data_IF_537896423399
#
_entry.id   IF_537896423399
#
_cell.length_a   1.000
_cell.length_b   1.000
_cell.length_c   1.000
_cell.angle_alpha   90.00
_cell.angle_beta   90.00
_cell.angle_gamma   90.00
#
_symmetry.space_group_name_H-M   'P 1'
#
loop_
_entity.id
_entity.type
_entity.pdbx_description
1 polymer ?
#
# COMPACT_ATOMS: atom_id res chain seq x y z
N UNK A 1 -61.83 8.05 43.49
CA UNK A 1 -61.69 8.76 44.60
C UNK A 1 -60.64 9.37 44.97
N UNK A 2 -59.64 10.30 44.42
CA UNK A 2 -59.17 10.83 45.76
C UNK A 2 -57.93 10.74 46.58
N UNK A 3 -56.60 10.90 46.95
CA UNK A 3 -55.24 11.52 46.41
C UNK A 3 -53.88 11.01 46.82
N UNK A 4 -53.33 11.31 45.83
CA UNK A 4 -51.90 11.53 46.56
C UNK A 4 -51.08 11.70 47.20
N UNK A 5 -50.08 10.98 47.67
CA UNK A 5 -48.55 11.54 48.08
C UNK A 5 -47.38 10.89 48.15
N UNK A 6 -46.33 11.03 47.04
CA UNK A 6 -45.20 11.28 46.82
C UNK A 6 -43.99 11.01 47.59
N UNK A 7 -43.07 10.14 47.67
CA UNK A 7 -41.84 9.18 48.27
C UNK A 7 -41.15 9.35 46.87
N UNK A 8 -39.38 9.62 46.61
CA UNK A 8 -38.78 9.92 46.01
C UNK A 8 -38.52 8.48 45.60
N UNK A 9 -37.85 8.81 43.63
CA UNK A 9 -36.83 8.18 43.18
C UNK A 9 -36.09 8.79 42.19
N UNK A 10 -34.81 9.24 42.77
CA UNK A 10 -33.95 9.95 42.35
C UNK A 10 -33.01 8.83 42.08
N UNK A 11 -32.99 8.09 40.67
CA UNK A 11 -31.72 7.42 39.92
C UNK A 11 -32.07 7.25 38.51
N UNK A 12 -31.64 8.52 37.55
CA UNK A 12 -29.61 8.35 37.38
C UNK A 12 -29.58 7.48 36.32
N UNK A 13 -29.37 9.13 35.32
CA UNK A 13 -29.19 8.67 33.67
C UNK A 13 -28.10 8.66 33.53
N UNK A 14 -27.42 7.84 33.91
CA UNK A 14 -26.15 7.40 33.20
C UNK A 14 -25.61 7.26 32.32
N UNK A 15 -25.68 7.81 31.11
CA UNK A 15 -24.90 7.75 29.84
C UNK A 15 -23.92 7.05 30.29
N UNK A 16 -24.20 5.66 29.41
CA UNK A 16 -22.92 4.84 28.42
C UNK A 16 -23.09 5.35 27.45
N UNK A 17 -21.27 6.40 28.01
CA UNK A 17 -20.63 6.43 26.46
C UNK A 17 -20.03 5.36 25.83
N UNK A 18 -20.05 5.06 24.80
CA UNK A 18 -19.14 4.84 23.79
C UNK A 18 -18.06 4.90 23.78
N UNK A 19 -16.84 4.52 24.47
CA UNK A 19 -15.55 4.34 24.04
C UNK A 19 -15.19 3.37 23.05
N UNK A 20 -15.62 4.47 21.78
CA UNK A 20 -14.64 4.37 20.67
C UNK A 20 -13.43 4.41 21.31
N UNK A 21 -12.20 3.30 21.25
CA UNK A 21 -10.86 3.11 22.08
C UNK A 21 -10.10 3.96 20.39
N UNK A 22 -9.81 4.70 20.55
CA UNK A 22 -8.75 5.17 19.40
C UNK A 22 -7.96 4.04 18.66
N UNK A 23 -8.00 3.23 17.91
CA UNK A 23 -6.96 2.30 17.23
C UNK A 23 -6.19 3.03 16.74
N UNK A 24 -4.91 3.10 17.66
CA UNK A 24 -3.62 3.79 17.09
C UNK A 24 -3.24 2.67 16.18
N UNK A 25 -2.89 3.35 15.27
CA UNK A 25 -2.07 2.52 13.87
C UNK A 25 -0.88 1.73 14.73
N UNK A 26 -0.73 0.33 14.66
CA UNK A 26 0.42 0.08 15.03
C UNK A 26 1.51 0.10 14.00
N UNK A 27 2.36 1.08 14.19
CA UNK A 27 3.42 1.27 13.81
C UNK A 27 4.22 -0.42 13.43
N UNK A 28 4.97 -0.04 12.28
CA UNK A 28 5.75 -1.63 12.37
C UNK A 28 6.77 -1.42 13.45
N UNK A 29 7.48 -2.31 13.67
CA UNK A 29 8.66 -2.77 14.35
C UNK A 29 9.81 -2.36 13.45
N UNK A 30 10.46 -1.90 14.40
CA UNK A 30 12.03 -1.46 14.08
C UNK A 30 12.54 -2.52 12.87
N UNK A 31 12.60 -3.57 13.10
CA UNK A 31 13.52 -4.47 12.42
C UNK A 31 12.36 -5.12 10.81
N UNK A 32 10.89 -5.14 11.28
CA UNK A 32 10.31 -4.87 10.48
C UNK A 32 10.35 -3.78 9.04
N UNK A 33 10.68 -2.77 9.98
CA UNK A 33 10.99 -1.31 8.66
C UNK A 33 11.93 -1.59 8.23
N UNK A 34 13.40 -1.92 8.99
CA UNK A 34 14.15 -2.29 7.94
C UNK A 34 14.26 -3.55 6.84
N UNK A 35 13.66 -4.38 7.44
CA UNK A 35 13.23 -5.72 6.57
C UNK A 35 12.67 -5.14 5.29
N UNK A 36 11.43 -4.19 5.26
CA UNK A 36 11.55 -3.68 4.31
C UNK A 36 12.08 -2.72 3.49
N UNK A 37 12.56 -1.49 4.39
CA UNK A 37 13.58 -0.98 3.23
C UNK A 37 14.44 -1.55 2.92
N UNK A 38 15.24 -2.85 3.21
CA UNK A 38 16.07 -3.19 2.73
C UNK A 38 15.29 -4.09 1.16
N UNK A 39 14.21 -4.59 1.45
CA UNK A 39 13.81 -5.13 0.01
C UNK A 39 13.02 -4.13 -0.58
N UNK A 40 12.89 -2.62 -0.72
CA UNK A 40 12.81 -1.57 -1.63
C UNK A 40 13.90 -1.21 -2.14
N UNK A 41 14.64 -1.06 -1.46
CA UNK A 41 16.82 -0.69 -2.18
C UNK A 41 16.93 -2.41 -3.09
N UNK A 42 16.31 -3.28 -2.53
CA UNK A 42 17.20 -4.66 -3.27
C UNK A 42 15.89 -4.42 -4.83
N UNK A 43 15.13 -3.96 -4.48
CA UNK A 43 13.68 -3.57 -6.04
C UNK A 43 14.40 -2.87 -6.83
N UNK A 44 14.79 -1.32 -6.37
CA UNK A 44 15.51 -0.66 -7.04
C UNK A 44 16.79 -0.54 -7.64
N UNK A 45 17.89 -1.57 -7.17
CA UNK A 45 19.04 -1.92 -7.57
C UNK A 45 18.95 -2.92 -8.87
N UNK A 46 19.26 -2.76 -9.59
CA UNK A 46 19.15 -3.87 -10.82
C UNK A 46 20.32 -4.90 -10.52
N UNK A 47 21.66 -4.55 -9.96
CA UNK A 47 22.12 -5.59 -9.41
C UNK A 47 21.66 -6.74 -8.56
N UNK A 48 20.45 -6.21 -6.90
CA UNK A 48 20.61 -6.96 -6.18
C UNK A 48 18.87 -7.63 -7.02
N UNK A 49 17.99 -6.94 -7.56
CA UNK A 49 17.19 -7.94 -8.44
C UNK A 49 17.60 -9.27 -9.47
N UNK A 50 19.10 -9.17 -9.89
CA UNK A 50 19.12 -9.78 -10.98
C UNK A 50 19.92 -10.95 -10.18
N UNK A 51 20.16 -10.76 -9.18
CA UNK A 51 20.50 -12.30 -8.36
C UNK A 51 19.61 -12.97 -7.55
N UNK A 52 18.58 -12.55 -8.10
CA UNK A 52 17.49 -12.87 -6.82
C UNK A 52 16.77 -13.91 -7.95
N UNK A 53 16.30 -12.71 -9.28
CA UNK A 53 15.96 -13.48 -11.03
C UNK A 53 16.72 -14.17 -11.21
N UNK A 54 18.26 -14.91 -10.97
CA UNK A 54 18.90 -15.83 -11.39
C UNK A 54 18.43 -17.09 -10.74
N UNK A 55 18.01 -17.09 -9.66
CA UNK A 55 17.80 -17.98 -8.26
C UNK A 55 16.58 -18.07 -8.68
N UNK A 56 15.61 -17.58 -9.17
CA UNK A 56 13.84 -17.87 -8.74
C UNK A 56 13.44 -17.74 -9.80
N UNK A 57 12.45 -18.85 -10.39
CA UNK A 57 12.18 -18.86 -11.78
C UNK A 57 10.62 -18.09 -11.88
N UNK A 58 10.15 -18.20 -10.89
CA UNK A 58 8.70 -17.28 -10.88
C UNK A 58 9.13 -15.52 -11.05
N UNK A 59 10.41 -15.08 -10.27
CA UNK A 59 10.95 -14.06 -10.46
C UNK A 59 11.10 -13.92 -11.90
N UNK A 60 12.08 -14.83 -12.37
CA UNK A 60 12.22 -14.73 -13.91
C UNK A 60 11.17 -14.73 -15.50
N UNK A 61 10.15 -15.14 -14.69
CA UNK A 61 8.64 -14.95 -15.20
C UNK A 61 8.42 -13.70 -15.18
N UNK A 62 8.51 -13.25 -14.34
CA UNK A 62 7.72 -11.58 -13.96
C UNK A 62 8.78 -10.67 -14.40
N UNK A 63 9.78 -10.66 -14.57
CA UNK A 63 10.91 -10.14 -15.19
C UNK A 63 10.25 -10.03 -16.74
N UNK A 64 10.43 -10.68 -17.31
CA UNK A 64 10.10 -11.09 -19.01
C UNK A 64 8.77 -10.26 -19.19
N UNK A 65 7.96 -10.69 -18.22
CA UNK A 65 6.77 -9.63 -18.27
C UNK A 65 6.79 -7.83 -18.64
N UNK A 66 7.85 -7.89 -17.34
CA UNK A 66 8.22 -6.22 -17.47
C UNK A 66 8.88 -6.21 -18.15
N UNK A 67 9.88 -6.46 -18.83
CA UNK A 67 10.47 -5.87 -19.93
C UNK A 67 9.94 -6.17 -21.51
N UNK A 68 9.04 -7.39 -21.38
CA UNK A 68 7.95 -7.32 -22.56
C UNK A 68 7.14 -6.21 -22.86
N UNK A 69 6.24 -5.64 -21.33
CA UNK A 69 5.22 -4.41 -21.40
C UNK A 69 6.53 -2.75 -21.56
N UNK A 70 7.53 -2.76 -21.00
CA UNK A 70 8.21 -1.76 -21.19
C UNK A 70 9.08 -1.34 -22.43
N UNK A 71 9.21 -2.56 -23.31
CA UNK A 71 9.66 -2.49 -24.33
C UNK A 71 11.40 -2.18 -24.61
N UNK A 72 11.71 -1.52 -23.23
CA UNK A 72 13.57 -1.57 -23.39
C UNK A 72 13.83 -2.32 -21.89
N UNK A 73 15.34 -2.17 -21.61
CA UNK A 73 15.68 -2.13 -20.08
C UNK A 73 15.94 -1.10 -19.90
N UNK A 74 15.95 -0.14 -20.65
CA UNK A 74 15.52 1.49 -19.23
C UNK A 74 14.80 1.43 -18.91
N UNK A 75 13.30 1.72 -19.73
CA UNK A 75 12.22 1.52 -19.36
C UNK A 75 11.33 0.64 -18.19
N UNK A 76 11.96 -0.65 -18.05
CA UNK A 76 11.76 -1.91 -17.76
C UNK A 76 12.25 -1.26 -15.97
N UNK A 77 13.29 -0.79 -15.93
CA UNK A 77 14.27 -0.40 -14.45
C UNK A 77 13.59 0.92 -14.35
N UNK A 78 12.93 2.03 -15.09
CA UNK A 78 12.08 3.00 -14.32
C UNK A 78 11.17 1.88 -13.67
N UNK A 79 10.19 1.35 -14.47
CA UNK A 79 8.84 0.73 -13.64
C UNK A 79 9.33 -0.15 -12.48
N UNK A 80 10.07 -0.72 -11.99
CA UNK A 80 10.81 -1.37 -11.27
C UNK A 80 11.03 -0.38 -10.03
N UNK A 81 11.45 1.00 -10.34
CA UNK A 81 11.46 2.20 -9.63
C UNK A 81 10.42 2.30 -9.36
N UNK A 82 9.49 2.50 -9.85
CA UNK A 82 8.23 3.00 -9.97
C UNK A 82 7.58 2.28 -8.91
N UNK A 83 7.71 1.14 -9.25
CA UNK A 83 7.26 -0.38 -8.41
C UNK A 83 7.47 -0.28 -6.36
N UNK A 84 8.99 0.09 -6.66
CA UNK A 84 9.54 0.55 -5.36
C UNK A 84 8.52 1.52 -4.49
N UNK A 85 8.69 3.19 -5.04
CA UNK A 85 7.80 4.08 -4.62
C UNK A 85 6.45 3.52 -4.51
N UNK A 86 5.89 2.89 -5.30
CA UNK A 86 4.55 2.28 -4.69
C UNK A 86 4.10 1.82 -3.45
N UNK A 87 5.08 0.32 -3.74
CA UNK A 87 5.15 -0.30 -2.25
C UNK A 87 5.38 0.63 -1.04
N UNK A 88 6.38 1.73 -1.14
CA UNK A 88 6.89 2.28 0.08
C UNK A 88 5.51 3.25 0.11
N UNK A 89 4.57 3.55 -0.67
CA UNK A 89 3.50 4.56 -0.27
C UNK A 89 1.78 3.46 0.50
N UNK A 90 2.23 1.81 -0.57
CA UNK A 90 1.41 0.80 0.06
C UNK A 90 1.64 0.90 1.73
N UNK A 91 3.16 0.83 2.27
CA UNK A 91 3.45 0.48 3.52
C UNK A 91 3.25 1.82 4.73
N UNK A 92 3.29 2.90 4.32
CA UNK A 92 3.23 3.73 4.77
C UNK A 92 1.64 4.27 4.98
N UNK A 93 0.91 4.06 3.59
CA UNK A 93 -0.84 3.70 3.97
C UNK A 93 -1.01 2.67 4.59
N UNK A 94 -0.57 1.42 4.99
CA UNK A 94 -0.98 0.43 6.01
C UNK A 94 -0.27 0.41 7.10
N UNK A 95 0.59 1.15 7.39
CA UNK A 95 1.28 1.20 8.55
C UNK A 95 2.22 0.14 8.85
N UNK A 96 2.45 -0.29 7.55
CA UNK A 96 3.33 -1.51 7.54
C UNK A 96 3.13 -3.03 7.13
N UNK A 97 1.86 -2.90 7.87
CA UNK A 97 0.48 -4.44 7.61
C UNK A 97 0.77 -4.79 6.72
N UNK A 98 1.74 -5.73 6.77
CA UNK A 98 1.55 -6.88 4.93
C UNK A 98 0.65 -7.46 4.33
N UNK A 99 -1.04 -7.45 5.69
CA UNK A 99 -1.95 -8.45 5.38
C UNK A 99 -2.92 -6.67 4.64
N UNK A 100 -2.83 -5.71 5.24
CA UNK A 100 -3.56 -4.47 4.97
C UNK A 100 -2.75 -4.33 3.32
N UNK A 101 -1.12 -3.98 3.39
CA UNK A 101 -0.76 -4.03 1.83
C UNK A 101 -1.07 -5.12 0.68
N UNK A 102 -1.13 -6.33 0.75
CA UNK A 102 -1.34 -7.20 -0.01
C UNK A 102 -3.37 -7.05 -0.30
N UNK A 103 -4.23 -6.51 0.77
CA UNK A 103 -5.81 -6.38 0.27
C UNK A 103 -6.07 -5.35 -0.54
N UNK A 104 -5.18 -4.41 -0.26
CA UNK A 104 -4.68 -2.80 -1.02
C UNK A 104 -4.60 -3.21 -2.66
N UNK A 105 -3.26 -4.40 -2.71
CA UNK A 105 -2.94 -5.07 -4.26
C UNK A 105 -4.03 -5.60 -4.93
N UNK A 106 -4.87 -6.21 -3.94
CA UNK A 106 -5.61 -7.17 -4.36
C UNK A 106 -7.56 -6.23 -4.85
N UNK A 107 -6.94 -5.67 -4.04
CA UNK A 107 -8.42 -4.13 -4.43
C UNK A 107 -8.64 -3.90 -5.92
N UNK A 108 -6.13 -3.37 -6.01
CA UNK A 108 -6.24 -2.69 -7.69
C UNK A 108 -6.63 -3.00 -8.52
N UNK A 109 -6.84 -4.55 -8.41
CA UNK A 109 -7.31 -5.90 -9.68
C UNK A 109 -8.54 -4.66 -9.91
N UNK A 110 -9.43 -5.16 -9.49
CA UNK A 110 -10.75 -4.06 -9.46
C UNK A 110 -11.08 -2.62 -9.31
N UNK A 111 -10.20 -2.18 -8.55
CA UNK A 111 -10.76 -0.72 -8.68
C UNK A 111 -9.48 0.70 -8.82
N UNK A 112 -8.39 -0.11 -10.11
CA UNK A 112 -7.03 0.48 -10.51
C UNK A 112 -7.48 2.12 -9.56
N UNK A 113 -8.41 2.90 -10.09
CA UNK A 113 -8.56 4.32 -10.06
C UNK A 113 -8.68 4.62 -8.32
N UNK A 114 -8.93 4.17 -7.42
CA UNK A 114 -9.43 4.41 -6.22
C UNK A 114 -7.80 3.53 -5.27
N UNK A 115 -7.22 3.17 -6.02
CA UNK A 115 -5.87 2.61 -6.03
C UNK A 115 -4.85 3.71 -6.48
N UNK A 116 -4.72 4.50 -7.58
CA UNK A 116 -4.36 5.25 -7.64
C UNK A 116 -4.50 6.75 -6.66
N UNK A 117 -5.91 6.65 -6.26
CA UNK A 117 -5.89 7.46 -5.63
C UNK A 117 -5.02 7.69 -4.40
N UNK A 118 -4.80 6.48 -3.55
CA UNK A 118 -3.92 6.36 -2.38
C UNK A 118 -2.28 6.99 -2.57
N UNK A 119 -2.41 6.97 -3.49
CA UNK A 119 -0.85 7.12 -3.93
C UNK A 119 -0.08 8.61 -4.25
N UNK A 120 0.76 8.77 -3.75
CA UNK A 120 1.49 10.28 -3.19
C UNK A 120 1.29 11.26 -4.62
N UNK A 121 1.17 12.29 -4.75
CA UNK A 121 1.17 13.18 -5.87
C UNK A 121 2.49 13.23 -6.80
N UNK A 122 3.81 12.47 -5.95
CA UNK A 122 4.69 12.61 -7.18
C UNK A 122 5.01 10.95 -7.42
N UNK A 123 4.36 9.81 -7.07
CA UNK A 123 4.60 8.63 -7.32
C UNK A 123 2.87 8.17 -8.73
N UNK A 124 1.87 9.63 -8.47
CA UNK A 124 1.16 9.39 -9.66
C UNK A 124 2.07 10.11 -10.38
N UNK A 125 2.41 11.05 -10.71
CA UNK A 125 3.21 11.93 -11.53
C UNK A 125 4.10 10.67 -12.58
N UNK A 126 5.04 9.95 -11.73
CA UNK A 126 6.21 9.23 -12.06
C UNK A 126 5.21 7.91 -13.13
N UNK A 127 3.87 7.72 -12.57
CA UNK A 127 3.21 6.96 -13.01
C UNK A 127 2.91 7.04 -14.66
N UNK A 128 2.17 8.26 -14.35
CA UNK A 128 1.63 9.03 -15.83
C UNK A 128 2.67 9.48 -16.81
N UNK A 129 3.72 9.85 -16.26
CA UNK A 129 5.13 10.07 -17.22
C UNK A 129 5.55 8.69 -17.62
N UNK A 130 5.92 7.95 -17.18
CA UNK A 130 6.05 6.03 -17.85
C UNK A 130 4.61 5.81 -18.45
N UNK A 131 3.82 5.67 -18.23
CA UNK A 131 2.92 5.25 -19.05
C UNK A 131 3.00 6.20 -20.42
N UNK A 132 3.06 7.07 -20.59
CA UNK A 132 3.55 7.47 -22.01
C UNK A 132 4.24 7.30 -22.58
N UNK A 133 5.65 7.35 -21.48
CA UNK A 133 6.97 6.81 -22.90
C UNK A 133 6.54 5.55 -23.23
N UNK A 134 6.06 4.61 -22.48
CA UNK A 134 5.97 2.70 -22.45
C UNK A 134 5.12 3.11 -23.81
N UNK A 135 3.80 4.09 -23.91
CA UNK A 135 3.34 3.56 -25.12
C UNK A 135 3.35 4.44 -26.42
N UNK A 136 4.58 5.51 -26.51
CA UNK A 136 4.88 5.93 -27.63
C UNK A 136 6.14 4.65 -27.72
N UNK A 137 6.98 3.94 -27.38
CA UNK A 137 7.97 3.16 -27.39
C UNK A 137 6.82 2.06 -28.40
N UNK A 138 5.90 1.52 -27.52
CA UNK A 138 4.82 0.23 -28.17
C UNK A 138 4.00 1.22 -30.03
N UNK A 139 4.04 2.10 -29.91
CA UNK A 139 3.37 2.63 -31.53
C UNK A 139 4.27 2.73 -32.76
#
# INVERSE_FOLDING_TARGET
MISRLAAAVLSGFFLLACFATPTHPQALDPASADALAATLRMLADPAARGRIIATDPAAAEVDRQVQSMAGSSALAQEVYGLAADVFADLARNSNGDPRAMSEALDRAKTDPAGFAAMLRPETLEKLRALSSKISDVQR
#
